data_IF_320321941336
#
_entry.id   IF_320321941336
#
_cell.length_a   1.000
_cell.length_b   1.000
_cell.length_c   1.000
_cell.angle_alpha   90.00
_cell.angle_beta   90.00
_cell.angle_gamma   90.00
#
_symmetry.space_group_name_H-M   'P 1'
#
loop_
_entity.id
_entity.type
_entity.pdbx_description
1 polymer ?
#
# COMPACT_ATOMS: atom_id res chain seq x y z
N UNK A 1 -1.59 -2.73 -35.37
CA UNK A 1 -2.34 -2.66 -34.49
C UNK A 1 -2.43 -2.74 -33.10
N UNK A 2 -0.85 -3.43 -32.68
CA UNK A 2 -0.31 -3.27 -31.29
C UNK A 2 1.00 -2.05 -31.35
N UNK A 3 0.66 -1.53 -31.93
CA UNK A 3 1.59 0.08 -32.42
C UNK A 3 0.96 1.25 -32.08
N UNK A 4 -0.39 1.20 -32.31
CA UNK A 4 -1.45 2.08 -31.60
C UNK A 4 -2.16 2.43 -30.83
N UNK A 5 -2.00 1.55 -29.67
CA UNK A 5 -2.44 1.37 -28.27
C UNK A 5 -1.47 2.09 -27.47
N UNK A 6 -0.17 2.36 -27.99
CA UNK A 6 0.83 2.99 -27.37
C UNK A 6 0.35 4.67 -26.96
N UNK A 7 -0.29 5.11 -27.79
CA UNK A 7 -0.48 6.60 -28.25
C UNK A 7 -1.96 6.99 -27.06
N UNK A 8 -2.40 5.63 -26.20
CA UNK A 8 -3.60 6.72 -25.60
C UNK A 8 -2.80 5.60 -24.11
N UNK A 9 -2.50 6.30 -23.53
CA UNK A 9 -1.54 6.07 -22.21
C UNK A 9 -2.47 5.46 -20.88
N UNK A 10 -3.37 4.58 -21.08
CA UNK A 10 -4.85 3.81 -20.62
C UNK A 10 -4.55 2.44 -20.47
N UNK A 11 -3.87 1.14 -21.00
CA UNK A 11 -3.00 0.56 -20.88
C UNK A 11 -2.68 0.06 -19.61
N UNK A 12 -3.49 0.07 -18.19
CA UNK A 12 -3.59 -0.96 -17.61
C UNK A 12 -3.32 -2.28 -17.87
N UNK A 13 -1.82 -2.90 -17.73
CA UNK A 13 -1.59 -4.17 -18.12
C UNK A 13 -1.79 -4.60 -17.09
N UNK A 14 -2.74 -6.07 -17.15
CA UNK A 14 -3.30 -6.88 -16.34
C UNK A 14 -1.61 -7.40 -15.74
N UNK A 15 -1.67 -6.96 -14.33
CA UNK A 15 -0.43 -7.54 -13.45
C UNK A 15 0.60 -6.20 -13.18
N UNK A 16 0.29 -5.16 -13.86
CA UNK A 16 1.21 -3.92 -13.43
C UNK A 16 1.02 -3.38 -12.35
N UNK A 17 2.00 -2.76 -11.10
CA UNK A 17 1.97 -2.37 -10.08
C UNK A 17 2.07 -0.95 -10.03
N UNK A 18 2.85 -0.48 -10.90
CA UNK A 18 2.94 1.20 -11.33
C UNK A 18 1.45 1.66 -11.77
N UNK A 19 1.46 3.24 -11.49
CA UNK A 19 0.22 3.90 -11.33
C UNK A 19 0.74 4.98 -12.04
N UNK A 20 0.38 5.84 -13.26
CA UNK A 20 0.70 6.77 -13.59
C UNK A 20 2.43 6.76 -14.81
N UNK A 21 2.68 5.90 -14.47
CA UNK A 21 3.87 5.49 -15.60
C UNK A 21 4.14 4.10 -15.79
N UNK A 22 5.00 3.60 -16.64
CA UNK A 22 5.48 1.76 -17.28
C UNK A 22 5.31 1.29 -15.70
N UNK A 23 5.79 -0.02 -16.12
CA UNK A 23 5.99 -0.76 -15.44
C UNK A 23 7.72 -0.74 -15.61
N UNK A 24 8.66 -1.16 -14.08
CA UNK A 24 10.31 -1.62 -14.89
C UNK A 24 10.84 -0.35 -14.75
N UNK A 25 10.21 1.01 -14.31
CA UNK A 25 11.16 2.24 -14.32
C UNK A 25 12.24 2.29 -13.09
N UNK A 26 12.69 2.94 -12.38
CA UNK A 26 13.57 2.98 -11.49
C UNK A 26 12.74 3.00 -10.29
N UNK A 27 13.75 1.87 -9.36
CA UNK A 27 12.75 1.27 -7.87
C UNK A 27 13.83 1.45 -6.82
N UNK A 28 12.89 1.40 -5.81
CA UNK A 28 13.94 1.55 -4.17
C UNK A 28 14.41 0.22 -4.21
N UNK A 29 16.13 0.54 -3.73
CA UNK A 29 16.44 -0.92 -3.39
C UNK A 29 15.64 -1.62 -2.90
N UNK A 30 16.13 -3.20 -2.40
CA UNK A 30 15.36 -4.15 -1.77
C UNK A 30 13.54 -4.44 -2.59
N UNK A 31 12.88 -3.46 -2.69
CA UNK A 31 11.12 -3.54 -2.30
C UNK A 31 11.16 -3.36 -4.20
N UNK A 32 12.14 -2.72 -4.60
CA UNK A 32 12.24 -2.63 -6.22
C UNK A 32 10.43 -1.13 -6.34
N UNK A 33 10.06 -0.27 -5.42
CA UNK A 33 9.08 0.09 -5.42
C UNK A 33 9.12 1.55 -6.52
N UNK A 34 8.22 1.66 -6.98
CA UNK A 34 8.36 3.19 -8.23
C UNK A 34 8.60 4.18 -7.14
N UNK A 35 10.38 4.49 -7.66
CA UNK A 35 10.21 5.90 -7.11
C UNK A 35 9.58 7.44 -8.04
N UNK A 36 9.27 7.14 -8.96
CA UNK A 36 8.54 8.67 -9.81
C UNK A 36 7.31 8.19 -9.91
N UNK A 37 6.66 7.07 -9.99
CA UNK A 37 5.14 6.99 -9.72
C UNK A 37 4.60 6.50 -8.45
N UNK A 38 3.16 6.08 -8.66
CA UNK A 38 2.28 5.04 -7.53
C UNK A 38 2.68 3.92 -8.07
N UNK A 39 2.88 2.95 -6.50
CA UNK A 39 2.77 1.92 -7.02
C UNK A 39 2.23 0.76 -5.78
N UNK A 40 1.20 0.03 -6.33
CA UNK A 40 0.16 -0.94 -5.97
C UNK A 40 0.65 -1.53 -4.76
N UNK A 41 2.29 -2.21 -5.00
CA UNK A 41 2.37 -2.95 -3.66
C UNK A 41 2.99 -2.96 -2.37
N UNK A 42 2.84 -1.10 -2.34
CA UNK A 42 3.08 -0.48 -1.10
C UNK A 42 1.48 -0.96 -0.25
N UNK A 43 0.35 -0.44 -0.84
CA UNK A 43 -0.88 -0.40 -0.27
C UNK A 43 -1.02 -2.45 0.03
N UNK A 44 -0.93 -2.96 -0.81
CA UNK A 44 -0.63 -4.45 -0.83
C UNK A 44 -0.17 -4.71 0.46
N UNK A 45 1.20 -4.65 0.58
CA UNK A 45 2.04 -5.10 1.26
C UNK A 45 1.89 -4.74 2.63
N UNK A 46 1.76 -3.85 3.16
CA UNK A 46 0.56 -3.14 4.17
C UNK A 46 -0.85 -3.93 4.57
N UNK A 47 -1.31 -3.94 3.76
CA UNK A 47 -3.08 -4.54 3.97
C UNK A 47 -2.21 -6.22 4.30
N UNK A 48 -1.42 -6.81 3.85
CA UNK A 48 -1.01 -8.11 4.53
C UNK A 48 -0.62 -8.11 5.90
N UNK A 49 -0.02 -7.58 6.15
CA UNK A 49 0.77 -6.91 7.60
C UNK A 49 -0.31 -7.17 8.55
N UNK A 50 -1.54 -6.78 7.84
CA UNK A 50 -2.80 -6.53 9.13
C UNK A 50 -2.89 -7.89 9.92
N UNK A 51 -2.64 -9.06 9.09
CA UNK A 51 -2.98 -10.25 9.84
C UNK A 51 -1.78 -10.53 10.72
N UNK A 52 -0.83 -9.69 10.98
CA UNK A 52 0.56 -10.28 11.75
C UNK A 52 0.07 -9.17 13.04
N UNK A 53 -0.19 -7.85 12.57
CA UNK A 53 0.40 -6.95 13.44
C UNK A 53 -1.20 -6.48 14.19
N UNK A 54 -2.49 -6.93 13.94
CA UNK A 54 -3.89 -6.55 14.67
C UNK A 54 -3.71 -7.92 15.76
N UNK A 55 -3.29 -9.07 15.49
CA UNK A 55 -3.04 -10.03 17.15
C UNK A 55 -1.90 -10.08 17.71
N UNK A 56 -1.00 -9.47 17.23
CA UNK A 56 0.04 -9.22 17.89
C UNK A 56 -0.04 -8.06 18.79
N UNK A 57 -0.54 -6.94 18.33
CA UNK A 57 -1.40 -6.06 19.25
C UNK A 57 -2.42 -6.20 20.68
N UNK A 58 -3.32 -7.20 20.18
CA UNK A 58 -4.54 -7.65 21.24
C UNK A 58 -3.64 -8.71 22.01
N UNK A 59 -2.61 -9.26 21.66
CA UNK A 59 -1.52 -9.85 22.48
C UNK A 59 -0.81 -8.94 23.54
N UNK A 60 -0.21 -7.96 22.84
CA UNK A 60 0.57 -7.26 23.91
C UNK A 60 -0.17 -6.45 24.84
N UNK A 61 -1.96 -6.05 24.55
CA UNK A 61 -3.09 -5.77 25.26
C UNK A 61 -3.47 -6.42 26.80
N UNK A 62 -3.36 -7.63 25.92
CA UNK A 62 -3.68 -8.72 27.05
C UNK A 62 -4.27 -8.80 28.57
N UNK A 63 -3.37 -8.15 29.11
CA UNK A 63 -3.74 -8.02 30.39
C UNK A 63 -4.55 -6.45 30.85
N UNK A 64 -5.15 -6.00 29.83
CA UNK A 64 -5.79 -4.75 30.10
C UNK A 64 -7.19 -5.75 30.46
N UNK A 65 -8.11 -4.59 30.83
CA UNK A 65 -9.42 -4.92 30.68
C UNK A 65 -10.20 -5.09 29.95
N UNK A 66 -10.83 -6.08 29.40
CA UNK A 66 -11.60 -6.69 28.58
C UNK A 66 -12.43 -5.57 27.59
N UNK A 67 -12.96 -4.40 28.49
CA UNK A 67 -13.38 -3.50 27.69
C UNK A 67 -12.47 -2.34 26.71
N UNK A 68 -11.46 -2.36 27.87
CA UNK A 68 -10.04 -1.33 27.01
C UNK A 68 -9.15 -1.99 26.23
N UNK A 69 -9.15 -3.61 26.64
CA UNK A 69 -8.64 -4.45 25.43
C UNK A 69 -9.49 -4.52 24.11
N UNK A 70 -10.65 -4.66 23.88
CA UNK A 70 -11.36 -4.71 22.64
C UNK A 70 -11.64 -2.90 22.19
N UNK A 71 -11.36 -2.41 23.18
CA UNK A 71 -10.94 -0.41 22.66
C UNK A 71 -10.33 -0.54 22.00
N UNK A 72 -8.77 -1.08 22.61
CA UNK A 72 -7.24 -0.26 21.90
C UNK A 72 -7.04 -1.39 20.77
N UNK A 73 -7.63 -2.48 20.36
CA UNK A 73 -7.87 -3.16 19.25
C UNK A 73 -8.53 -2.56 18.52
N UNK A 74 -10.17 -2.34 18.35
CA UNK A 74 -10.35 -2.03 17.70
C UNK A 74 -9.82 -0.14 17.54
N UNK A 75 -9.51 0.68 18.02
CA UNK A 75 -8.65 1.78 17.34
C UNK A 75 -7.28 1.53 16.91
N UNK A 76 -6.67 0.61 17.06
CA UNK A 76 -5.55 0.36 16.21
C UNK A 76 -5.90 -0.03 15.10
N UNK A 77 -7.50 -1.30 14.74
CA UNK A 77 -7.82 -1.57 13.73
C UNK A 77 -8.00 0.01 12.81
N UNK A 78 -8.76 0.31 13.22
CA UNK A 78 -9.21 1.62 12.46
C UNK A 78 -8.22 2.39 12.02
N UNK A 79 -7.21 2.83 12.89
CA UNK A 79 -5.65 3.53 12.44
C UNK A 79 -5.16 2.69 11.44
N UNK A 80 -4.83 1.01 11.50
CA UNK A 80 -4.19 0.52 10.48
C UNK A 80 -4.75 0.87 9.06
N UNK A 81 -6.27 0.39 9.28
CA UNK A 81 -7.45 0.82 7.80
C UNK A 81 -7.03 2.36 7.21
N UNK A 82 -6.92 3.18 8.03
CA UNK A 82 -6.62 4.82 7.53
C UNK A 82 -5.40 4.42 6.72
N UNK A 83 -4.01 4.23 7.80
CA UNK A 83 -3.23 3.93 6.92
C UNK A 83 -3.22 3.21 6.11
N UNK A 84 -3.71 2.13 5.57
CA UNK A 84 -3.82 1.69 4.40
C UNK A 84 -4.42 2.21 3.06
N UNK A 85 -5.65 2.92 3.29
CA UNK A 85 -6.82 3.75 2.31
C UNK A 85 -5.57 4.54 2.08
N UNK A 86 -4.96 5.44 3.25
CA UNK A 86 -4.17 6.71 2.70
C UNK A 86 -3.16 6.32 1.24
N UNK A 87 -2.63 5.21 1.60
CA UNK A 87 -1.09 4.66 0.95
C UNK A 87 -2.17 3.63 -0.15
N UNK A 88 -3.13 3.12 -0.14
CA UNK A 88 -3.48 3.12 -1.52
C UNK A 88 -3.92 3.96 -2.30
N UNK A 89 -4.58 5.31 -1.74
CA UNK A 89 -5.18 6.32 -2.46
C UNK A 89 -4.30 7.05 -3.05
N UNK A 90 -2.92 7.23 -2.21
CA UNK A 90 -1.79 7.85 -2.59
C UNK A 90 -0.84 7.20 -4.03
N UNK A 91 -1.16 5.83 -4.18
CA UNK A 91 -1.21 5.16 -4.98
C UNK A 91 -1.62 4.86 -6.25
N UNK A 92 -2.70 5.01 -6.11
CA UNK A 92 -3.92 5.28 -7.16
C UNK A 92 -3.34 6.42 -7.75
N UNK A 93 -3.35 7.37 -7.09
CA UNK A 93 -3.30 8.76 -7.60
C UNK A 93 -1.92 9.26 -7.82
N UNK A 94 -1.21 8.14 -8.50
CA UNK A 94 -0.16 7.98 -9.04
C UNK A 94 1.36 8.91 -8.23
N UNK A 95 1.37 9.02 -7.42
CA UNK A 95 2.37 9.12 -6.45
C UNK A 95 3.67 8.24 -6.15
N UNK A 96 4.33 8.65 -6.12
CA UNK A 96 5.67 7.91 -5.50
C UNK A 96 5.90 7.70 -4.19
N UNK A 97 5.82 7.23 -3.00
CA UNK A 97 6.13 7.12 -1.65
C UNK A 97 7.04 7.56 -1.42
N UNK A 98 8.67 7.63 -1.95
CA UNK A 98 9.94 8.35 -1.52
C UNK A 98 10.20 8.72 -2.79
N UNK A 99 10.05 10.29 -2.74
CA UNK A 99 10.29 10.87 -3.48
C UNK A 99 12.41 10.97 -4.12
N UNK A 100 12.99 9.93 -4.67
CA UNK A 100 14.44 10.36 -4.90
C UNK A 100 14.09 10.84 -6.49
N UNK A 101 14.84 12.07 -6.33
CA UNK A 101 14.96 13.37 -7.28
C UNK A 101 16.69 12.87 -7.91
#
# INVERSE_FOLDING_TARGET
>A
QLAEADVAGRLTVAGAHTVGAPDGGPGLPVTDWSTRAGDLRVPHFVGLHALQALPLLAFLVRRRSPRTRQRLVALGAAAYTAVFILLLAQALAGRPLVLLS
#
